data_IF_601027870896
#
_entry.id   IF_601027870896
#
_cell.length_a   1.000
_cell.length_b   1.000
_cell.length_c   1.000
_cell.angle_alpha   90.00
_cell.angle_beta   90.00
_cell.angle_gamma   90.00
#
_symmetry.space_group_name_H-M   'P 1'
#
loop_
_entity.id
_entity.type
_entity.pdbx_description
1 polymer ?
#
# COMPACT_ATOMS: atom_id res chain seq x y z
N UNK A 1 1.59 -15.43 -2.92
CA UNK A 1 2.31 -14.63 -2.95
C UNK A 1 2.07 -13.25 -2.42
N UNK A 2 2.28 -12.71 -1.57
CA UNK A 2 1.99 -10.93 -1.13
C UNK A 2 2.22 -10.14 -2.30
N UNK A 3 1.59 -9.26 -2.93
CA UNK A 3 1.36 -8.32 -3.66
C UNK A 3 1.33 -6.62 -3.10
N UNK A 4 2.07 -5.63 -3.34
CA UNK A 4 2.02 -4.51 -2.90
C UNK A 4 1.55 -3.53 -4.25
N UNK A 5 0.26 -3.09 -3.28
CA UNK A 5 0.36 -1.25 -3.85
C UNK A 5 0.73 -0.08 -3.46
N UNK A 6 0.99 0.67 -4.21
CA UNK A 6 1.37 1.91 -3.79
C UNK A 6 0.14 2.77 -4.13
N UNK A 7 0.07 3.51 -3.13
CA UNK A 7 -0.98 5.26 -3.22
C UNK A 7 0.16 6.05 -3.73
N UNK A 8 -0.57 6.20 -4.81
CA UNK A 8 -0.11 7.34 -5.84
C UNK A 8 0.26 8.54 -5.20
N UNK A 9 0.29 8.86 -3.97
CA UNK A 9 0.53 10.05 -3.57
C UNK A 9 1.59 11.25 -3.51
N UNK A 10 2.72 10.41 -3.78
CA UNK A 10 3.62 11.34 -4.83
C UNK A 10 3.66 11.65 -6.03
N UNK A 11 2.66 11.09 -6.83
CA UNK A 11 2.23 11.91 -8.36
C UNK A 11 1.78 12.95 -8.01
N UNK A 12 2.25 14.18 -8.65
CA UNK A 12 2.17 15.56 -8.79
C UNK A 12 0.42 15.56 -8.86
N UNK A 13 0.19 15.01 -10.03
CA UNK A 13 -0.96 15.16 -10.81
C UNK A 13 -2.25 14.49 -10.21
N UNK A 14 -2.02 13.20 -9.05
CA UNK A 14 -2.97 12.44 -8.25
C UNK A 14 -3.36 13.42 -6.88
N UNK A 15 -3.99 14.30 -7.17
CA UNK A 15 -4.80 14.91 -5.81
C UNK A 15 -5.74 14.62 -5.03
N UNK A 16 -6.22 13.58 -5.38
CA UNK A 16 -7.27 12.71 -4.79
C UNK A 16 -6.20 11.39 -4.12
N UNK A 17 -5.15 10.75 -4.54
CA UNK A 17 -4.40 10.24 -3.72
C UNK A 17 -3.45 11.10 -2.42
N UNK A 18 -3.27 11.81 -2.96
CA UNK A 18 -2.25 13.02 -1.99
C UNK A 18 -3.27 13.53 -0.62
N UNK A 19 -4.59 13.79 -1.23
CA UNK A 19 -5.35 13.77 -0.05
C UNK A 19 -6.01 12.73 0.62
N UNK A 20 -6.00 11.37 0.50
CA UNK A 20 -6.00 10.35 1.17
C UNK A 20 -5.08 10.02 1.82
N UNK A 21 -3.63 10.24 1.53
CA UNK A 21 -2.58 9.97 2.00
C UNK A 21 -2.46 10.99 3.74
N UNK A 22 -3.24 11.97 3.25
CA UNK A 22 -2.92 13.05 4.76
C UNK A 22 -3.99 12.03 5.33
N UNK A 23 -5.40 11.98 4.67
CA UNK A 23 -6.16 11.41 5.75
C UNK A 23 -6.11 9.87 6.24
N UNK A 24 -5.46 8.83 6.00
CA UNK A 24 -4.81 8.21 6.03
C UNK A 24 -3.78 8.17 7.57
N UNK A 25 -2.86 9.11 7.31
CA UNK A 25 -1.84 9.52 8.62
C UNK A 25 -2.81 9.52 9.99
N UNK A 26 -4.29 9.77 9.64
CA UNK A 26 -4.93 10.33 11.24
C UNK A 26 -6.17 9.08 11.23
N UNK A 27 -6.37 8.38 10.19
CA UNK A 27 -7.14 7.12 10.32
C UNK A 27 -7.09 6.41 9.22
N UNK A 28 -7.19 5.16 9.22
CA UNK A 28 -7.45 3.90 7.72
C UNK A 28 -8.62 3.53 7.72
N UNK A 29 -8.85 4.05 6.50
CA UNK A 29 -10.90 3.46 5.89
C UNK A 29 -10.71 1.69 6.49
N UNK A 30 -11.74 1.46 7.03
CA UNK A 30 -11.98 -0.01 7.28
C UNK A 30 -12.46 -0.20 6.45
N UNK A 31 -12.79 0.52 4.59
CA UNK A 31 -13.39 -0.33 3.48
C UNK A 31 -12.79 0.84 2.25
N UNK A 32 -12.76 0.14 1.61
CA UNK A 32 -12.32 0.68 -0.08
C UNK A 32 -13.03 0.59 -0.98
N UNK A 33 -13.74 1.27 -1.77
CA UNK A 33 -14.61 0.77 -3.15
C UNK A 33 -13.15 -0.13 -3.92
N UNK A 34 -13.65 -0.68 -4.74
CA UNK A 34 -12.87 -1.43 -5.96
C UNK A 34 -12.69 -0.34 -6.68
N UNK A 35 -13.61 0.68 -7.34
CA UNK A 35 -13.10 1.65 -7.77
C UNK A 35 -12.11 2.35 -7.68
N UNK A 36 -11.92 2.95 -6.04
CA UNK A 36 -11.71 4.05 -5.09
C UNK A 36 -9.67 3.07 -5.41
N UNK A 37 -9.67 1.63 -5.03
CA UNK A 37 -8.20 0.50 -5.44
C UNK A 37 -7.69 0.93 -6.31
N UNK A 38 -8.55 0.85 -7.58
CA UNK A 38 -8.41 0.58 -8.89
C UNK A 38 -7.79 2.46 -9.73
N UNK A 39 -8.57 3.37 -8.66
CA UNK A 39 -7.71 4.63 -9.22
C UNK A 39 -6.39 5.26 -8.71
N UNK A 40 -6.63 4.74 -7.59
CA UNK A 40 -5.54 5.66 -6.14
C UNK A 40 -4.04 4.98 -6.39
N UNK A 41 -4.12 3.42 -6.84
CA UNK A 41 -3.47 2.26 -6.11
C UNK A 41 -2.35 1.71 -7.70
N UNK A 42 -0.88 1.67 -7.87
CA UNK A 42 -0.46 1.49 -8.64
C UNK A 42 -0.27 -0.16 -8.23
N UNK A 43 -0.41 -1.35 -8.81
CA UNK A 43 0.68 -2.73 -8.72
C UNK A 43 1.95 -2.28 -8.84
N UNK A 44 2.92 -3.13 -7.58
CA UNK A 44 4.26 -2.33 -7.85
C UNK A 44 4.92 -3.91 -7.73
N UNK A 45 4.42 -4.93 -6.90
CA UNK A 45 5.33 -6.10 -6.60
C UNK A 45 4.78 -7.04 -6.26
N UNK A 46 4.88 -8.47 -6.72
CA UNK A 46 4.08 -9.61 -6.15
C UNK A 46 6.06 -10.02 -5.22
N UNK A 47 6.50 -10.23 -4.13
CA UNK A 47 7.28 -10.22 -3.32
C UNK A 47 7.00 -11.91 -2.51
N UNK A 48 8.18 -12.32 -2.07
CA UNK A 48 8.97 -13.52 -1.36
C UNK A 48 8.97 -13.35 0.22
N UNK A 49 7.91 -12.78 0.51
CA UNK A 49 8.03 -12.24 2.38
C UNK A 49 7.18 -13.35 3.30
N UNK A 50 7.62 -13.44 4.79
CA UNK A 50 6.94 -14.79 5.70
C UNK A 50 5.48 -13.48 6.40
N UNK A 51 5.87 -12.00 6.23
CA UNK A 51 5.11 -11.55 7.38
C UNK A 51 4.84 -10.38 6.83
N UNK A 52 4.10 -8.65 7.28
CA UNK A 52 4.07 -7.84 6.62
C UNK A 52 5.18 -6.69 7.05
N UNK A 53 5.23 -6.93 8.35
CA UNK A 53 6.90 -6.61 8.92
C UNK A 53 8.30 -6.65 8.11
N UNK A 54 8.29 -8.03 7.49
CA UNK A 54 9.46 -8.33 6.54
C UNK A 54 9.51 -7.34 5.29
N UNK A 55 8.21 -7.08 4.56
CA UNK A 55 8.03 -6.73 3.77
C UNK A 55 8.04 -5.13 3.95
N UNK A 56 7.52 -4.82 4.94
CA UNK A 56 7.85 -3.22 5.43
C UNK A 56 9.65 -3.00 5.21
N UNK A 57 10.16 -3.65 6.10
CA UNK A 57 11.58 -3.54 6.16
C UNK A 57 12.75 -3.74 4.70
N UNK A 58 11.65 -4.65 4.00
CA UNK A 58 12.46 -4.74 2.90
C UNK A 58 12.03 -3.73 1.54
N UNK A 59 11.38 -3.02 1.57
CA UNK A 59 10.22 -2.19 0.65
C UNK A 59 10.49 -0.77 1.77
N UNK A 60 11.84 -0.38 2.38
CA UNK A 60 12.32 0.99 3.09
C UNK A 60 13.80 1.25 3.12
N UNK A 61 13.42 2.22 1.90
CA UNK A 61 15.22 2.43 1.43
C UNK A 61 15.69 3.03 3.24
N UNK A 62 16.75 2.89 3.13
CA UNK A 62 17.93 3.06 4.38
C UNK A 62 17.38 1.22 5.72
N UNK A 63 16.83 1.03 5.34
CA UNK A 63 16.38 -0.18 6.60
C UNK A 63 17.80 -0.75 6.52
N UNK A 64 18.63 -1.36 5.87
CA UNK A 64 19.73 -2.50 5.73
C UNK A 64 19.26 -3.71 5.18
N UNK A 65 17.63 -3.87 4.97
CA UNK A 65 17.46 -5.54 4.80
C UNK A 65 16.43 -5.45 3.10
N UNK A 66 17.16 -3.84 2.07
CA UNK A 66 16.59 -4.17 1.17
C UNK A 66 16.85 -5.06 0.33
N UNK A 67 15.85 -5.30 -0.33
CA UNK A 67 15.69 -6.30 -1.34
C UNK A 67 16.11 -5.89 -2.67
N UNK A 68 17.06 -6.92 -3.68
CA UNK A 68 17.42 -6.12 -5.14
C UNK A 68 16.07 -6.14 -5.62
N UNK A 69 15.36 -6.60 -5.75
CA UNK A 69 14.18 -6.54 -6.02
C UNK A 69 13.23 -4.66 -5.48
N UNK A 70 13.09 -4.60 -4.59
CA UNK A 70 12.75 -3.23 -4.00
C UNK A 70 13.89 -2.21 -5.00
N UNK A 71 15.08 -2.25 -4.87
CA UNK A 71 16.34 -1.77 -5.42
C UNK A 71 16.18 -1.66 -6.82
N UNK A 72 15.70 -2.62 -7.31
CA UNK A 72 15.80 -2.47 -8.75
C UNK A 72 14.45 -1.66 -9.73
N UNK A 73 13.77 -1.34 -8.79
CA UNK A 73 12.32 -0.83 -9.00
C UNK A 73 12.07 0.57 -9.22
N UNK A 74 13.12 1.37 -8.27
CA UNK A 74 13.58 2.59 -8.61
C UNK A 74 12.05 3.85 -8.21
N UNK A 75 11.50 3.01 -6.65
CA UNK A 75 9.98 3.00 -6.55
C UNK A 75 10.65 3.99 -4.99
N UNK A 76 9.67 4.62 -4.23
CA UNK A 76 9.90 5.77 -3.12
C UNK A 76 9.88 4.41 -2.07
N UNK A 77 10.03 4.54 -0.79
CA UNK A 77 9.93 3.57 0.32
C UNK A 77 8.42 3.43 0.50
N UNK A 78 7.73 2.56 1.04
CA UNK A 78 6.70 1.87 1.36
C UNK A 78 5.93 2.98 2.38
N UNK A 79 5.08 3.84 2.81
CA UNK A 79 4.43 4.30 3.61
C UNK A 79 3.39 4.43 4.13
N UNK A 80 2.91 5.13 4.84
CA UNK A 80 1.36 5.56 4.97
C UNK A 80 0.54 5.43 3.90
N UNK A 81 -0.83 4.50 3.73
CA UNK A 81 -1.91 4.04 2.92
C UNK A 81 -1.41 3.06 1.92
N UNK A 82 0.20 2.59 1.80
CA UNK A 82 0.03 1.43 1.24
C UNK A 82 -0.14 -0.13 1.32
N UNK A 83 -0.78 -0.31 0.15
CA UNK A 83 -1.35 -2.22 0.32
C UNK A 83 -0.55 -2.86 0.59
N UNK A 84 -0.73 -4.00 0.91
CA UNK A 84 -0.06 -5.55 0.62
C UNK A 84 -1.41 -6.21 0.62
N UNK A 85 -1.97 -6.64 -0.80
CA UNK A 85 -2.43 -8.03 -0.52
C UNK A 85 -1.90 -9.23 -0.30
N UNK A 86 -2.48 -10.26 1.02
CA UNK A 86 -2.03 -11.44 1.01
C UNK A 86 -2.81 -12.58 1.38
N UNK A 87 -3.44 -13.76 1.12
CA UNK A 87 -4.44 -14.59 1.02
C UNK A 87 -5.38 -13.87 0.90
N UNK A 88 -5.78 -12.75 -0.22
CA UNK A 88 -7.37 -12.36 -0.44
C UNK A 88 -7.44 -11.62 0.46
N UNK A 89 -6.52 -11.21 2.03
CA UNK A 89 -6.79 -10.14 2.69
C UNK A 89 -5.82 -8.76 2.23
N UNK A 90 -6.45 -7.34 2.39
CA UNK A 90 -5.61 -6.39 2.46
C UNK A 90 -5.45 -5.57 3.18
N UNK A 91 -3.97 -5.71 3.89
CA UNK A 91 -3.06 -4.63 4.79
C UNK A 91 -2.98 -3.60 4.34
N UNK A 92 -3.22 -2.21 5.18
CA UNK A 92 -2.78 -1.06 5.22
C UNK A 92 -1.60 -0.84 5.80
N UNK A 93 -0.69 -0.02 5.14
CA UNK A 93 0.43 0.09 6.00
C UNK A 93 -0.35 1.52 6.97
N UNK A 94 -0.77 1.20 7.98
CA UNK A 94 -0.43 2.52 8.92
C UNK A 94 0.21 3.34 9.61
N UNK A 95 -0.05 4.41 10.53
CA UNK A 95 1.03 5.28 11.08
C UNK A 95 1.77 4.15 12.01
N UNK A 96 1.69 3.36 12.39
CA UNK A 96 1.86 2.48 13.38
C UNK A 96 1.29 0.94 13.09
N UNK A 97 2.13 0.02 12.49
CA UNK A 97 1.81 -1.20 12.09
C UNK A 97 1.47 -1.61 10.87
N UNK A 98 0.13 -2.23 11.09
CA UNK A 98 -0.67 -2.50 9.90
C UNK A 98 -2.84 -2.64 9.98
N UNK A 99 -3.18 -2.29 9.22
CA UNK A 99 -4.50 -2.16 9.43
C UNK A 99 -5.12 -2.68 8.52
N UNK A 100 -6.00 -3.94 8.67
CA UNK A 100 -7.03 -4.68 7.83
C UNK A 100 -8.08 -3.68 6.62
N UNK A 101 -8.10 -3.58 5.52
CA UNK A 101 -9.09 -2.87 4.39
C UNK A 101 -9.43 -3.66 3.73
N UNK A 102 -10.94 -3.70 3.96
CA UNK A 102 -11.91 -4.68 2.86
C UNK A 102 -12.38 -3.67 1.58
N UNK A 103 -11.86 -4.30 0.72
CA UNK A 103 -11.81 -3.73 -1.10
C UNK A 103 -13.10 -4.47 -1.56
N UNK A 104 -14.37 -3.50 -1.70
CA UNK A 104 -15.41 -4.18 -2.43
C UNK A 104 -15.70 -3.72 -3.49
N UNK A 105 -16.33 -4.38 -4.09
CA UNK A 105 -16.90 -4.07 -5.58
C UNK A 105 -18.15 -3.10 -5.30
N UNK A 106 -18.12 -2.12 -5.80
CA UNK A 106 -18.79 -1.02 -5.83
C UNK A 106 -19.92 -1.67 -6.13
N UNK A 107 -21.36 -1.85 -5.82
CA UNK A 107 -22.50 -2.36 -6.36
C UNK A 107 -23.30 -2.85 -5.43
N UNK A 108 -24.15 -1.71 -4.02
CA UNK A 108 -25.30 -1.99 -3.79
C UNK A 108 -25.96 -0.94 -4.05
N UNK A 109 -27.66 -1.08 -4.46
CA UNK A 109 -28.14 -0.02 -4.60
C UNK A 109 -29.04 0.74 -3.79
#
# INVERSE_FOLDING_TARGET
MPEIYYLQWDDEDNVDARDRFHEYHLETPKTLSYTEFDQLYDPVAEVEADDLNEIYREWNRGSGYETEKFLSQQVRSMSVGDIVERDHDHYMCASIGWDEVDIIEGGYR
#
